data_IF_984454441098
#
_entry.id   IF_984454441098
#
_cell.length_a   1.000
_cell.length_b   1.000
_cell.length_c   1.000
_cell.angle_alpha   90.00
_cell.angle_beta   90.00
_cell.angle_gamma   90.00
#
_symmetry.space_group_name_H-M   'P 1'
#
loop_
_entity.id
_entity.type
_entity.pdbx_description
1 polymer ?
#
# COMPACT_ATOMS: atom_id res chain seq x y z
N UNK A 1 36.10 -41.44 16.97
CA UNK A 1 35.34 -40.83 15.64
C UNK A 1 35.49 -39.73 14.86
N UNK A 2 36.43 -38.93 14.32
CA UNK A 2 36.80 -37.84 14.36
C UNK A 2 36.01 -36.69 13.60
N UNK A 3 35.06 -36.31 14.07
CA UNK A 3 34.18 -35.24 13.74
C UNK A 3 34.60 -34.12 12.82
N UNK A 4 35.02 -34.09 11.71
CA UNK A 4 35.39 -33.19 10.45
C UNK A 4 34.78 -31.56 10.70
N UNK A 5 35.90 -30.70 10.86
CA UNK A 5 35.79 -29.28 10.73
C UNK A 5 36.56 -28.94 9.78
N UNK A 6 35.67 -28.71 8.46
CA UNK A 6 35.82 -28.23 7.40
C UNK A 6 34.76 -26.83 7.61
N UNK A 7 35.42 -25.56 6.97
CA UNK A 7 34.75 -24.67 6.45
C UNK A 7 33.12 -24.90 5.71
N UNK A 8 32.23 -24.60 5.36
CA UNK A 8 31.08 -24.22 5.11
C UNK A 8 31.14 -24.58 3.17
N UNK A 9 31.23 -25.42 2.94
CA UNK A 9 31.25 -25.54 1.36
C UNK A 9 30.62 -25.20 0.49
N UNK A 10 29.81 -24.42 1.39
CA UNK A 10 28.54 -23.62 0.03
C UNK A 10 28.90 -21.82 0.62
N UNK A 11 30.00 -21.43 1.31
CA UNK A 11 30.37 -20.33 1.46
C UNK A 11 30.69 -19.54 0.38
N UNK A 12 31.27 -20.03 -0.77
CA UNK A 12 31.43 -19.49 -1.90
C UNK A 12 30.70 -19.70 -3.20
N UNK A 13 29.30 -20.26 -2.56
CA UNK A 13 27.90 -20.96 -4.01
C UNK A 13 27.51 -18.98 -3.22
N UNK A 14 27.51 -18.37 -4.80
CA UNK A 14 26.56 -16.82 -4.52
C UNK A 14 25.00 -18.00 -4.20
N UNK A 15 24.18 -17.51 -3.59
CA UNK A 15 22.61 -17.68 -3.61
C UNK A 15 22.56 -17.35 -4.90
N UNK A 16 21.26 -17.93 -5.51
CA UNK A 16 20.53 -17.20 -6.68
C UNK A 16 19.29 -16.75 -5.96
N UNK A 17 19.48 -15.33 -6.27
CA UNK A 17 18.20 -14.74 -6.30
C UNK A 17 16.88 -15.39 -6.45
N UNK A 18 16.22 -15.83 -5.43
CA UNK A 18 15.02 -16.14 -5.59
C UNK A 18 14.23 -14.99 -6.40
N UNK A 19 13.53 -15.80 -7.90
CA UNK A 19 12.73 -14.83 -8.95
C UNK A 19 12.05 -14.29 -7.71
N UNK A 20 11.75 -13.05 -7.52
CA UNK A 20 10.83 -11.89 -6.81
C UNK A 20 9.30 -13.02 -6.78
N UNK A 21 9.01 -13.49 -6.10
CA UNK A 21 7.29 -14.21 -6.22
C UNK A 21 6.20 -12.88 -6.82
N UNK A 22 5.87 -13.10 -7.63
CA UNK A 22 4.80 -12.04 -7.97
C UNK A 22 3.68 -11.71 -6.73
N UNK A 23 3.71 -10.59 -6.39
CA UNK A 23 2.84 -10.54 -5.03
C UNK A 23 1.26 -10.78 -5.56
N UNK A 24 0.98 -11.61 -4.92
CA UNK A 24 -0.45 -11.64 -4.81
C UNK A 24 -1.26 -10.32 -3.91
N UNK A 25 -2.05 -9.44 -4.96
CA UNK A 25 -2.92 -8.69 -4.00
C UNK A 25 -4.23 -8.85 -4.50
N UNK A 26 -5.26 -8.46 -3.63
CA UNK A 26 -6.18 -8.72 -3.71
C UNK A 26 -7.27 -8.44 -4.83
N UNK A 27 -8.00 -9.13 -5.14
CA UNK A 27 -9.01 -9.04 -6.42
C UNK A 27 -10.29 -7.63 -6.00
N UNK A 28 -10.89 -7.45 -6.81
CA UNK A 28 -11.97 -6.13 -6.57
C UNK A 28 -12.72 -6.92 -5.60
N UNK A 29 -13.30 -8.28 -5.99
CA UNK A 29 -14.41 -9.31 -5.15
C UNK A 29 -13.79 -8.88 -3.61
N UNK A 30 -12.56 -9.98 -3.82
CA UNK A 30 -12.42 -9.70 -2.09
C UNK A 30 -12.12 -8.11 -1.46
N UNK A 31 -11.77 -6.91 -2.52
CA UNK A 31 -11.78 -5.65 -1.64
C UNK A 31 -13.14 -5.43 -1.03
N UNK A 32 -14.21 -5.49 -2.14
CA UNK A 32 -15.54 -5.44 -1.67
C UNK A 32 -16.16 -6.66 -0.38
N UNK A 33 -15.89 -7.61 -0.65
CA UNK A 33 -16.01 -8.54 0.19
C UNK A 33 -15.60 -8.28 2.41
N UNK A 34 -14.39 -7.65 1.73
CA UNK A 34 -14.04 -7.50 2.74
C UNK A 34 -14.62 -5.92 3.81
N UNK A 35 -14.73 -4.95 2.78
CA UNK A 35 -15.32 -4.29 3.21
C UNK A 35 -16.38 -4.09 3.77
N UNK A 36 -17.65 -5.22 3.03
CA UNK A 36 -19.13 -6.04 3.22
C UNK A 36 -18.99 -6.05 4.61
N UNK A 37 -18.24 -7.22 5.03
CA UNK A 37 -18.30 -7.96 6.00
C UNK A 37 -17.56 -6.96 7.49
N UNK A 38 -16.77 -6.20 7.49
CA UNK A 38 -16.18 -5.29 7.96
C UNK A 38 -17.58 -4.84 8.87
N UNK A 39 -17.96 -4.06 7.75
CA UNK A 39 -19.70 -3.07 8.23
C UNK A 39 -20.18 -3.49 9.26
N UNK A 40 -20.80 -4.74 8.50
CA UNK A 40 -21.74 -5.47 9.22
C UNK A 40 -21.07 -6.18 10.74
N UNK A 41 -19.69 -5.91 10.91
CA UNK A 41 -19.03 -6.92 12.05
C UNK A 41 -19.41 -6.49 13.16
N UNK A 42 -20.37 -6.79 14.54
CA UNK A 42 -21.09 -6.22 15.60
C UNK A 42 -20.25 -6.13 16.97
N UNK A 43 -19.06 -6.24 16.72
CA UNK A 43 -17.87 -6.19 17.83
C UNK A 43 -17.24 -5.09 17.68
N UNK A 44 -16.84 -4.28 16.35
CA UNK A 44 -15.34 -3.80 16.18
C UNK A 44 -16.07 -3.29 14.44
N UNK A 45 -16.78 -1.87 15.12
CA UNK A 45 -17.02 -0.58 14.13
C UNK A 45 -16.24 -0.21 13.41
N UNK A 46 -14.62 -0.28 13.68
CA UNK A 46 -13.58 0.57 13.33
C UNK A 46 -12.74 -0.16 11.87
N UNK A 47 -13.04 -1.62 12.23
CA UNK A 47 -12.12 -2.21 11.21
C UNK A 47 -12.64 -1.94 9.85
N UNK A 48 -13.68 -1.40 9.38
CA UNK A 48 -13.84 -1.12 7.85
C UNK A 48 -13.52 0.11 7.86
N UNK A 49 -12.95 1.06 8.40
CA UNK A 49 -12.79 2.54 8.60
C UNK A 49 -11.25 2.37 8.13
N UNK A 50 -10.32 1.36 8.84
CA UNK A 50 -9.29 1.07 9.03
C UNK A 50 -9.04 0.49 7.13
N UNK A 51 -9.60 -0.15 6.56
CA UNK A 51 -9.55 -0.98 5.38
C UNK A 51 -9.62 -0.19 4.67
N UNK A 52 -10.82 0.53 4.57
CA UNK A 52 -11.20 1.66 3.46
C UNK A 52 -9.97 3.03 3.63
N UNK A 53 -9.35 3.25 4.54
CA UNK A 53 -8.38 4.14 4.28
C UNK A 53 -6.99 3.69 3.61
N UNK A 54 -6.78 2.03 4.33
CA UNK A 54 -5.63 1.92 3.60
C UNK A 54 -5.90 1.16 2.32
N UNK A 55 -7.15 0.67 1.76
CA UNK A 55 -7.03 0.90 0.85
C UNK A 55 -7.59 2.03 -0.64
N UNK A 56 -7.72 3.55 0.21
CA UNK A 56 -7.25 4.42 -0.87
C UNK A 56 -6.26 5.39 -0.49
N UNK A 57 -4.93 5.26 0.78
CA UNK A 57 -3.76 5.63 1.05
C UNK A 57 -2.41 4.84 0.62
N UNK A 58 -2.91 3.54 0.89
CA UNK A 58 -1.61 2.30 0.83
C UNK A 58 -1.13 2.46 2.03
N UNK A 59 -1.61 3.15 3.01
CA UNK A 59 -1.24 3.06 4.31
C UNK A 59 -1.35 1.71 4.62
N UNK A 60 -0.08 1.35 5.53
CA UNK A 60 0.10 0.34 6.54
C UNK A 60 -0.72 -0.06 7.94
N UNK A 61 -1.10 -1.33 8.26
CA UNK A 61 -2.49 -1.57 9.24
C UNK A 61 -1.89 -0.80 10.17
N UNK A 62 -0.82 -0.89 10.89
CA UNK A 62 -0.42 -0.16 12.17
C UNK A 62 -0.35 1.68 11.94
N UNK A 63 0.30 1.94 10.89
CA UNK A 63 -0.17 3.34 10.78
C UNK A 63 -1.38 4.07 10.65
N UNK A 64 -2.12 3.49 9.94
CA UNK A 64 -3.54 3.57 9.97
C UNK A 64 -4.29 3.77 11.12
N UNK A 65 -4.14 2.63 12.35
CA UNK A 65 -4.75 2.23 13.27
C UNK A 65 -4.24 2.99 14.65
N UNK A 66 -2.98 4.31 14.25
CA UNK A 66 -2.96 5.09 15.32
C UNK A 66 -2.86 6.12 14.43
N UNK A 67 -3.09 6.41 13.88
CA UNK A 67 -3.49 7.95 13.54
C UNK A 67 -4.90 8.86 14.68
N UNK A 68 -4.43 9.68 14.60
CA UNK A 68 -5.14 11.11 15.55
C UNK A 68 -5.77 11.97 15.03
N UNK A 69 -6.43 12.40 15.41
CA UNK A 69 -7.59 13.71 14.56
C UNK A 69 -6.54 14.91 14.02
N UNK A 70 -5.34 14.73 14.93
CA UNK A 70 -4.79 15.86 14.45
C UNK A 70 -3.82 16.07 13.36
N UNK A 71 -4.10 14.58 12.73
CA UNK A 71 -3.43 14.15 11.32
C UNK A 71 -4.11 13.89 10.31
N UNK A 72 -5.70 14.53 10.73
CA UNK A 72 -6.72 14.72 9.98
C UNK A 72 -6.65 16.12 9.61
N UNK A 73 -6.53 16.38 8.33
CA UNK A 73 -7.14 17.52 7.53
C UNK A 73 -8.08 17.55 6.81
N UNK A 74 -9.32 18.27 6.45
CA UNK A 74 -9.89 18.68 5.40
C UNK A 74 -9.62 17.44 4.21
N UNK A 75 -10.11 16.67 3.69
CA UNK A 75 -9.88 15.44 2.80
C UNK A 75 -8.17 15.15 2.65
N UNK A 76 -7.58 14.98 3.98
CA UNK A 76 -6.28 14.83 3.86
C UNK A 76 -5.61 14.29 4.75
N UNK A 77 -4.97 12.79 4.96
CA UNK A 77 -4.46 12.33 6.18
C UNK A 77 -3.17 12.66 6.00
N UNK A 78 -2.09 12.52 7.19
CA UNK A 78 -0.83 13.33 7.70
C UNK A 78 -0.10 12.10 8.39
N UNK A 79 0.37 11.11 7.40
CA UNK A 79 1.23 9.82 8.02
C UNK A 79 2.26 10.43 8.63
N UNK A 80 3.39 10.50 10.13
CA UNK A 80 4.29 10.76 10.41
C UNK A 80 4.71 9.61 11.17
N UNK A 81 6.29 9.84 11.30
CA UNK A 81 7.43 8.56 11.39
C UNK A 81 8.20 9.19 12.56
N UNK A 82 8.19 8.29 13.78
CA UNK A 82 8.70 9.07 14.84
C UNK A 82 10.73 8.30 15.02
N UNK A 83 10.81 8.03 13.55
CA UNK A 83 12.26 7.13 13.47
C UNK A 83 12.51 7.40 11.91
N UNK A 84 13.48 8.74 11.53
CA UNK A 84 14.27 8.69 10.19
C UNK A 84 13.48 8.70 8.77
N UNK A 85 11.80 8.45 8.78
CA UNK A 85 11.30 8.99 7.42
C UNK A 85 10.39 10.38 7.56
N UNK A 86 10.39 10.70 6.15
CA UNK A 86 9.81 11.77 5.79
C UNK A 86 8.30 11.36 6.11
N UNK A 87 7.79 12.89 6.61
CA UNK A 87 6.11 12.88 6.75
C UNK A 87 5.89 13.02 5.29
N UNK A 88 4.72 12.09 4.87
CA UNK A 88 3.59 12.69 4.30
C UNK A 88 2.19 12.56 4.29
N UNK A 89 1.51 13.36 3.16
CA UNK A 89 0.36 13.65 3.40
C UNK A 89 -0.59 13.32 2.06
N UNK A 90 -1.26 12.09 2.25
CA UNK A 90 -2.50 11.65 1.11
C UNK A 90 -3.98 12.16 1.25
N UNK A 91 -4.57 13.28 -0.13
CA UNK A 91 -5.46 13.15 -0.50
C UNK A 91 -6.30 12.03 0.28
N UNK A 92 -7.56 12.18 0.85
CA UNK A 92 -8.46 11.33 0.54
C UNK A 92 -9.99 12.55 -0.15
N UNK A 93 -10.93 11.28 -0.52
CA UNK A 93 -12.39 12.03 -0.94
C UNK A 93 -13.11 12.31 0.27
N UNK A 94 -14.13 13.23 -0.26
CA UNK A 94 -14.96 13.94 1.25
C UNK A 94 -15.64 12.56 1.66
N UNK A 95 -16.27 11.32 1.03
CA UNK A 95 -16.98 10.22 1.54
C UNK A 95 -15.64 9.61 2.58
N UNK A 96 -14.87 9.27 2.06
CA UNK A 96 -13.86 8.41 3.32
C UNK A 96 -13.51 9.41 4.51
N UNK A 97 -13.29 11.08 4.21
CA UNK A 97 -13.15 11.75 5.16
C UNK A 97 -14.32 11.72 6.38
N UNK A 98 -15.27 11.70 5.80
CA UNK A 98 -16.74 11.48 7.04
C UNK A 98 -16.84 10.71 7.81
N UNK A 99 -16.58 9.59 7.15
CA UNK A 99 -16.66 7.81 7.58
C UNK A 99 -15.46 8.25 8.78
N UNK A 100 -14.11 8.44 8.52
CA UNK A 100 -12.99 8.31 9.31
C UNK A 100 -12.66 9.58 10.35
N UNK A 101 -13.77 10.97 10.19
CA UNK A 101 -13.49 12.21 10.95
C UNK A 101 -14.07 12.31 12.37
N UNK A 102 -14.15 12.78 13.52
CA UNK A 102 -14.21 12.72 14.46
C UNK A 102 -13.68 14.03 15.55
N UNK A 103 -14.65 14.90 15.81
CA UNK A 103 -14.42 15.99 16.90
C UNK A 103 -13.46 16.00 18.16
N UNK A 104 -12.44 15.30 17.84
CA UNK A 104 -11.32 15.19 18.95
C UNK A 104 -10.11 15.23 18.19
N UNK A 105 -8.89 15.62 19.09
CA UNK A 105 -7.48 15.42 19.05
C UNK A 105 -7.12 14.13 18.99
N UNK A 106 -7.98 13.32 19.65
CA UNK A 106 -7.51 11.99 19.97
C UNK A 106 -7.43 10.52 19.15
N UNK A 107 -6.79 9.80 19.33
CA UNK A 107 -6.86 8.64 18.56
C UNK A 107 -8.37 8.76 17.42
N UNK A 108 -8.30 8.25 16.18
CA UNK A 108 -9.51 8.00 15.08
C UNK A 108 -10.01 6.93 15.33
N UNK A 109 -9.47 5.85 16.14
CA UNK A 109 -9.83 4.57 16.16
C UNK A 109 -9.49 3.76 17.36
N UNK A 110 -10.24 2.88 17.52
CA UNK A 110 -10.39 2.38 18.36
C UNK A 110 -10.37 0.82 18.24
N UNK A 111 -9.47 0.64 17.80
CA UNK A 111 -8.69 -0.90 17.10
C UNK A 111 -7.53 -0.99 17.21
N UNK A 112 -7.38 -2.31 17.43
CA UNK A 112 -5.76 -3.36 17.72
C UNK A 112 -5.18 -3.74 16.42
N UNK A 113 -4.18 -3.73 16.00
CA UNK A 113 -3.79 -4.11 14.59
C UNK A 113 -4.14 -5.58 14.54
N UNK A 114 -4.29 -6.19 15.51
CA UNK A 114 -4.27 -7.52 15.93
C UNK A 114 -5.66 -7.75 15.22
N UNK A 115 -6.44 -7.40 15.74
CA UNK A 115 -8.04 -7.37 15.23
C UNK A 115 -8.09 -7.30 14.08
N UNK A 116 -7.52 -6.33 13.28
CA UNK A 116 -7.21 -5.78 11.71
C UNK A 116 -6.80 -7.41 11.00
N UNK A 117 -5.59 -7.72 11.53
CA UNK A 117 -4.61 -8.68 10.81
C UNK A 117 -5.73 -10.11 10.67
N UNK A 118 -6.22 -10.13 12.46
CA UNK A 118 -6.76 -11.54 12.11
C UNK A 118 -7.90 -11.47 11.15
N UNK A 119 -9.01 -10.09 10.91
CA UNK A 119 -10.28 -10.48 10.21
C UNK A 119 -9.87 -10.29 8.82
N UNK A 120 -8.61 -9.93 8.11
CA UNK A 120 -8.50 -10.18 7.08
C UNK A 120 -7.70 -11.75 6.54
N UNK A 121 -6.81 -12.08 7.86
CA UNK A 121 -6.64 -13.34 7.76
C UNK A 121 -7.97 -14.63 7.62
N UNK A 122 -8.46 -14.28 8.08
CA UNK A 122 -9.73 -15.32 8.39
C UNK A 122 -10.33 -15.27 7.20
N UNK A 123 -10.33 -14.21 6.44
CA UNK A 123 -11.57 -13.55 5.36
C UNK A 123 -10.70 -14.01 3.82
N UNK A 124 -9.36 -13.97 4.05
CA UNK A 124 -8.57 -13.85 2.72
C UNK A 124 -6.96 -14.93 2.86
N UNK A 125 -7.18 -16.06 3.75
CA UNK A 125 -6.54 -17.26 4.24
C UNK A 125 -5.42 -17.30 3.24
N UNK A 126 -5.05 -17.30 2.23
CA UNK A 126 -3.91 -17.38 0.94
C UNK A 126 -3.00 -16.35 1.10
N UNK A 127 -3.50 -15.35 1.29
CA UNK A 127 -2.88 -14.10 1.59
C UNK A 127 -2.30 -13.90 3.33
N UNK A 128 -2.45 -15.06 3.69
CA UNK A 128 -2.12 -15.09 5.83
C UNK A 128 -0.25 -14.20 5.79
N UNK A 129 0.65 -14.62 4.81
CA UNK A 129 1.63 -13.89 4.73
C UNK A 129 2.01 -13.04 4.34
N UNK A 130 1.15 -11.96 3.67
CA UNK A 130 1.40 -11.02 3.42
C UNK A 130 0.07 -9.90 3.88
N UNK A 131 -0.50 -10.78 5.04
CA UNK A 131 -1.91 -9.51 5.58
C UNK A 131 -1.34 -8.70 6.00
N UNK A 132 -0.48 -8.24 6.46
CA UNK A 132 0.09 -7.26 7.09
C UNK A 132 0.18 -6.20 6.49
N UNK A 133 0.35 -6.20 4.95
CA UNK A 133 0.50 -5.32 3.72
C UNK A 133 -0.52 -5.26 2.47
N UNK A 134 -1.10 -6.55 2.59
CA UNK A 134 -2.09 -6.58 1.61
C UNK A 134 -2.82 -5.56 1.27
N UNK A 135 -3.78 -4.66 2.13
CA UNK A 135 -4.21 -3.77 1.21
C UNK A 135 -3.38 -2.41 0.37
N UNK A 136 -2.45 -2.36 1.14
CA UNK A 136 -1.20 -1.96 0.73
C UNK A 136 -0.81 -2.19 -1.24
N UNK A 137 -0.96 -3.64 -0.74
CA UNK A 137 -0.27 -4.02 -2.28
C UNK A 137 -1.26 -3.69 -2.90
N UNK A 138 -2.65 -4.08 -2.81
CA UNK A 138 -3.55 -3.80 -3.70
C UNK A 138 -3.82 -2.28 -4.00
N UNK A 139 -3.97 -1.25 -3.14
CA UNK A 139 -3.87 0.15 -3.52
C UNK A 139 -2.84 0.31 -4.66
N UNK A 140 -1.42 -0.29 -4.42
CA UNK A 140 -0.40 0.11 -5.07
C UNK A 140 -0.49 -0.54 -6.43
N UNK A 141 -0.48 -1.59 -6.85
CA UNK A 141 -1.54 -2.63 -8.03
C UNK A 141 -2.45 -1.71 -8.40
N UNK A 142 -4.08 -1.66 -8.10
CA UNK A 142 -5.07 -0.71 -8.81
C UNK A 142 -4.57 0.64 -9.07
N UNK A 143 -3.69 1.34 -8.31
CA UNK A 143 -3.17 2.20 -8.72
C UNK A 143 -2.28 2.33 -9.76
N UNK A 144 -1.52 1.75 -9.77
CA UNK A 144 -0.98 1.61 -11.23
C UNK A 144 -1.41 0.75 -12.70
N UNK A 145 -2.06 0.09 -12.41
CA UNK A 145 -3.45 -0.39 -13.12
C UNK A 145 -4.16 0.70 -13.81
N UNK A 146 -4.42 1.54 -12.84
CA UNK A 146 -5.30 2.55 -13.38
C UNK A 146 -4.44 3.67 -14.09
N UNK A 147 -3.36 3.49 -14.39
CA UNK A 147 -2.38 4.75 -15.40
C UNK A 147 -1.56 5.03 -14.39
N UNK A 148 -1.54 5.38 -13.19
CA UNK A 148 -1.00 6.07 -12.07
C UNK A 148 0.57 6.12 -12.02
N UNK A 149 1.07 7.93 -11.55
CA UNK A 149 2.62 7.85 -12.01
C UNK A 149 3.11 7.31 -11.12
N UNK A 150 4.27 6.11 -11.04
CA UNK A 150 5.17 5.64 -10.20
C UNK A 150 6.05 6.41 -9.14
N UNK A 151 6.30 7.60 -9.63
CA UNK A 151 7.03 8.30 -8.43
C UNK A 151 5.97 9.09 -7.62
N UNK A 152 4.60 9.17 -8.18
CA UNK A 152 3.40 9.68 -7.02
C UNK A 152 3.13 8.48 -6.29
N UNK A 153 3.54 7.10 -6.84
CA UNK A 153 3.10 6.18 -5.66
C UNK A 153 4.00 6.21 -5.09
N UNK A 154 5.45 6.47 -5.38
CA UNK A 154 6.44 6.08 -4.44
C UNK A 154 6.15 7.16 -2.79
N UNK A 155 6.17 8.37 -3.48
CA UNK A 155 5.63 9.52 -2.27
C UNK A 155 4.60 9.15 -1.17
N UNK A 156 3.35 8.73 -2.21
CA UNK A 156 1.96 8.31 -1.31
C UNK A 156 2.62 7.17 -0.46
N UNK A 157 3.19 5.80 -0.68
CA UNK A 157 3.55 4.85 -0.01
C UNK A 157 4.47 5.16 0.72
N UNK A 158 5.60 6.52 0.87
CA UNK A 158 6.49 6.42 1.18
C UNK A 158 7.61 5.69 1.41
N UNK A 159 8.15 5.39 -0.34
CA UNK A 159 9.72 4.25 0.01
C UNK A 159 10.50 5.51 -0.53
N UNK A 160 11.88 5.24 0.64
CA UNK A 160 12.47 5.95 0.36
C UNK A 160 13.76 5.33 -0.92
N UNK A 161 13.19 4.52 -1.07
CA UNK A 161 14.04 3.69 -2.41
C UNK A 161 12.80 3.49 -3.27
N UNK A 162 13.26 4.04 -5.05
CA UNK A 162 12.47 3.67 -5.62
C UNK A 162 12.10 1.81 -6.34
N UNK A 163 13.24 1.57 -6.16
CA UNK A 163 13.13 -0.17 -5.99
C UNK A 163 12.40 -0.56 -5.33
N UNK A 164 11.78 0.03 -4.12
CA UNK A 164 10.31 -0.72 -3.39
C UNK A 164 9.65 -0.36 -4.09
N UNK A 165 9.26 0.71 -5.15
CA UNK A 165 8.10 0.87 -6.04
C UNK A 165 7.67 0.11 -7.03
N UNK A 166 9.08 0.23 -7.45
CA UNK A 166 9.51 -0.89 -8.91
C UNK A 166 8.75 -2.58 -9.46
N UNK A 167 8.72 -2.66 -8.36
CA UNK A 167 8.05 -3.90 -8.06
C UNK A 167 6.44 -4.06 -8.52
N UNK A 168 5.60 -2.57 -9.15
CA UNK A 168 4.64 -2.54 -9.43
C UNK A 168 4.43 -1.78 -10.89
N UNK A 169 5.59 -1.90 -11.60
CA UNK A 169 5.66 -1.20 -12.66
C UNK A 169 4.90 -1.34 -13.81
N UNK A 170 5.18 -3.30 -13.50
CA UNK A 170 4.41 -4.22 -14.62
C UNK A 170 3.03 -4.34 -14.32
N UNK A 171 2.75 -3.55 -13.91
CA UNK A 171 0.83 -3.30 -13.66
C UNK A 171 0.69 -2.26 -14.61
N UNK A 172 1.46 -1.29 -14.44
CA UNK A 172 1.21 0.19 -15.90
C UNK A 172 0.63 -0.31 -17.10
N UNK A 173 0.07 0.40 -17.59
CA UNK A 173 -0.54 0.10 -19.07
C UNK A 173 0.46 0.50 -19.98
N UNK A 174 1.06 -0.05 -20.90
CA UNK A 174 1.62 0.41 -22.08
C UNK A 174 1.55 1.39 -22.81
N UNK A 175 2.68 2.62 -22.79
CA UNK A 175 2.61 3.64 -22.84
C UNK A 175 3.43 4.36 -24.05
N UNK A 176 3.96 3.14 -24.94
CA UNK A 176 5.31 3.17 -25.91
C UNK A 176 4.79 4.15 -27.11
N UNK A 177 3.32 4.11 -27.42
CA UNK A 177 2.80 4.72 -28.27
C UNK A 177 2.40 6.30 -28.06
N UNK A 178 2.49 6.49 -26.86
CA UNK A 178 2.83 7.82 -26.64
C UNK A 178 3.92 8.19 -26.83
N UNK A 179 4.62 7.98 -27.36
CA UNK A 179 6.17 8.85 -27.97
C UNK A 179 5.57 9.51 -29.27
N UNK A 180 4.77 9.31 -29.83
CA UNK A 180 4.61 9.93 -31.28
C UNK A 180 3.94 11.38 -30.80
N UNK A 181 3.07 10.94 -29.96
CA UNK A 181 2.19 11.92 -29.65
C UNK A 181 2.98 13.46 -28.50
N UNK A 182 3.72 12.66 -27.83
CA UNK A 182 3.88 13.63 -26.46
C UNK A 182 5.79 14.00 -26.56
N UNK A 183 6.67 13.33 -27.52
CA UNK A 183 7.67 13.55 -27.79
C UNK A 183 7.82 15.51 -28.91
N UNK A 184 9.04 16.00 -28.42
CA UNK A 184 8.88 18.19 -28.74
C UNK A 184 8.75 17.85 -30.15
N UNK A 185 9.08 17.37 -30.94
CA UNK A 185 8.59 17.38 -32.49
C UNK A 185 7.12 17.99 -32.64
N UNK A 186 6.33 17.10 -32.14
CA UNK A 186 4.99 17.39 -32.22
C UNK A 186 4.08 18.59 -31.80
N UNK A 187 4.96 19.48 -30.81
CA UNK A 187 4.76 20.38 -30.16
C UNK A 187 5.68 21.52 -30.81
N UNK A 188 6.45 21.56 -31.64
CA UNK A 188 6.70 22.46 -32.62
C UNK A 188 6.36 22.69 -34.05
N UNK A 189 5.06 23.65 -33.45
CA UNK A 189 4.65 24.37 -34.78
C UNK A 189 6.46 25.33 -35.51
N UNK A 190 6.64 23.80 -36.61
CA UNK A 190 7.64 24.59 -37.62
C UNK A 190 7.45 25.06 -38.65
N UNK A 191 6.70 26.64 -38.60
CA UNK A 191 6.39 27.69 -39.77
C UNK A 191 7.54 27.07 -40.78
N UNK A 192 7.24 27.28 -41.97
CA UNK A 192 8.22 27.15 -43.10
C UNK A 192 8.81 28.00 -43.56
#
# INVERSE_FOLDING_TARGET
MGEWKGDNPLQSVRQFKLHETEMEFLTIEEMQNLIFKSEVHEFHGDIHKIIKLCLATGARFREASRLTGVQLTKYKVTFTQTKGKKNRSVPINPELYDVIYKESSGPLFNIGYSTVYRFIVKHVPRLKQQAAHVLRHAFASYYMMNGGNIIALQRILGHSDIKQTMRYAHLAPDHLEDVVTQNPLTSLEVSP
#
